data_IF_984868803491
#
_entry.id   IF_984868803491
#
_cell.length_a   1.000
_cell.length_b   1.000
_cell.length_c   1.000
_cell.angle_alpha   90.00
_cell.angle_beta   90.00
_cell.angle_gamma   90.00
#
_symmetry.space_group_name_H-M   'P 1'
#
loop_
_entity.id
_entity.type
_entity.pdbx_description
1 polymer ?
#
# COMPACT_ATOMS: atom_id res chain seq x y z
N UNK A 1 16.69 19.63 -39.44
CA UNK A 1 17.52 18.50 -38.87
C UNK A 1 18.02 17.58 -40.21
N UNK A 2 18.00 17.91 -41.69
CA UNK A 2 18.60 17.61 -42.80
C UNK A 2 19.44 17.76 -43.16
N UNK A 3 20.25 19.03 -42.46
CA UNK A 3 21.37 19.90 -42.91
C UNK A 3 22.91 19.32 -41.74
N UNK A 4 23.09 19.13 -40.89
CA UNK A 4 23.69 18.61 -39.93
C UNK A 4 24.52 17.60 -40.36
N UNK A 5 23.56 15.76 -40.33
CA UNK A 5 24.41 14.74 -40.43
C UNK A 5 24.04 13.82 -42.11
N UNK A 6 25.11 14.44 -42.52
CA UNK A 6 25.46 13.62 -43.92
C UNK A 6 25.05 12.19 -44.08
N UNK A 7 25.50 11.20 -43.06
CA UNK A 7 25.58 9.48 -43.20
C UNK A 7 24.36 8.72 -42.27
N UNK A 8 23.42 8.14 -42.89
CA UNK A 8 21.88 7.27 -42.34
C UNK A 8 22.28 7.16 -41.31
N UNK A 9 23.54 6.25 -40.94
CA UNK A 9 23.99 5.58 -39.79
C UNK A 9 24.16 6.61 -38.62
N UNK A 10 24.47 7.80 -38.54
CA UNK A 10 24.88 8.56 -37.83
C UNK A 10 23.94 9.57 -37.40
N UNK A 11 22.53 9.79 -37.92
CA UNK A 11 21.55 9.99 -37.56
C UNK A 11 20.96 9.12 -36.49
N UNK A 12 21.03 7.59 -37.08
CA UNK A 12 20.11 6.70 -36.33
C UNK A 12 21.27 6.76 -34.60
N UNK A 13 22.39 6.69 -34.54
CA UNK A 13 22.91 6.78 -33.56
C UNK A 13 22.99 8.13 -32.82
N UNK A 14 22.82 9.47 -33.52
CA UNK A 14 22.16 10.17 -32.59
C UNK A 14 20.99 10.44 -31.70
N UNK A 15 19.89 9.82 -33.15
CA UNK A 15 18.56 9.53 -32.31
C UNK A 15 18.80 8.82 -31.01
N UNK A 16 19.14 7.61 -31.28
CA UNK A 16 19.15 6.54 -29.95
C UNK A 16 20.01 7.21 -29.01
N UNK A 17 21.38 8.15 -29.36
CA UNK A 17 22.35 8.54 -28.51
C UNK A 17 21.02 9.61 -26.91
N UNK A 18 19.88 10.24 -27.83
CA UNK A 18 19.24 11.61 -27.72
C UNK A 18 17.60 10.94 -27.12
N UNK A 19 17.83 9.81 -27.23
CA UNK A 19 16.47 8.50 -26.90
C UNK A 19 17.23 8.11 -25.39
N UNK A 20 18.43 7.87 -25.16
CA UNK A 20 19.39 7.11 -24.54
C UNK A 20 19.99 8.33 -23.16
N UNK A 21 19.43 9.30 -23.95
CA UNK A 21 19.99 10.28 -22.83
C UNK A 21 18.36 11.45 -22.32
N UNK A 22 17.20 11.03 -23.27
CA UNK A 22 16.01 11.16 -22.66
C UNK A 22 15.44 10.34 -21.36
N UNK A 23 15.91 8.94 -21.68
CA UNK A 23 15.76 8.21 -21.12
C UNK A 23 16.57 7.84 -19.72
N UNK A 24 17.84 8.67 -19.70
CA UNK A 24 18.64 9.22 -18.59
C UNK A 24 18.10 10.34 -18.06
N UNK A 25 17.02 11.14 -18.01
CA UNK A 25 16.97 12.80 -17.76
C UNK A 25 15.38 12.82 -17.06
N UNK A 26 14.70 11.52 -17.67
CA UNK A 26 13.13 11.45 -17.69
C UNK A 26 12.69 10.62 -16.72
N UNK A 27 13.61 9.92 -16.64
CA UNK A 27 12.97 8.30 -15.77
C UNK A 27 14.02 7.89 -14.64
N UNK A 28 14.16 8.89 -13.73
CA UNK A 28 14.35 8.11 -12.47
C UNK A 28 13.37 7.14 -12.07
N UNK A 29 12.68 6.03 -12.33
CA UNK A 29 11.94 5.07 -11.83
C UNK A 29 13.67 4.32 -11.51
N UNK A 30 13.96 3.68 -10.08
CA UNK A 30 14.89 3.11 -10.08
C UNK A 30 14.60 1.75 -11.07
N UNK A 31 14.87 1.01 -11.88
CA UNK A 31 15.05 -0.01 -12.27
C UNK A 31 15.55 -1.36 -11.43
N UNK A 32 15.76 -0.92 -10.45
CA UNK A 32 16.63 -2.23 -9.44
C UNK A 32 15.97 -2.08 -7.58
N UNK A 33 14.83 -1.12 -7.60
CA UNK A 33 14.24 -1.48 -6.21
C UNK A 33 12.98 -2.73 -6.72
N UNK A 34 12.99 -3.65 -6.62
CA UNK A 34 11.82 -4.48 -6.32
C UNK A 34 11.10 -3.26 -5.46
N UNK A 35 9.49 -2.75 -5.80
CA UNK A 35 9.18 -2.00 -5.12
C UNK A 35 8.71 -2.27 -3.72
N UNK A 36 9.42 -2.10 -2.87
CA UNK A 36 9.35 -2.71 -1.53
C UNK A 36 7.39 -1.99 -0.94
N UNK A 37 7.20 -3.21 -0.18
CA UNK A 37 5.81 -3.00 -0.31
C UNK A 37 5.44 -2.22 0.85
N UNK A 38 4.27 -1.45 0.63
CA UNK A 38 4.03 -0.53 2.03
C UNK A 38 5.12 0.32 2.36
N UNK A 39 5.64 1.30 1.41
CA UNK A 39 6.59 2.47 1.78
C UNK A 39 5.77 4.17 2.07
N UNK A 40 4.79 3.57 1.85
CA UNK A 40 3.68 4.50 2.22
C UNK A 40 2.31 4.58 2.78
N UNK A 41 2.01 5.67 3.50
CA UNK A 41 0.34 5.13 4.69
C UNK A 41 -0.19 6.42 5.08
N UNK A 42 -1.52 6.32 5.64
CA UNK A 42 -1.91 7.49 6.38
C UNK A 42 -1.90 7.30 7.74
N UNK A 43 -1.43 8.40 8.62
CA UNK A 43 -1.88 8.11 9.98
C UNK A 43 -2.88 9.16 10.30
N UNK A 44 -4.15 9.02 10.74
CA UNK A 44 -5.09 9.55 11.13
C UNK A 44 -5.29 9.36 12.54
N UNK A 45 -4.72 10.77 12.78
CA UNK A 45 -5.28 11.92 14.13
C UNK A 45 -6.31 12.37 14.70
N UNK A 46 -7.59 11.96 15.80
CA UNK A 46 -8.16 12.81 16.30
C UNK A 46 -7.93 13.96 17.16
N UNK A 47 -8.69 14.58 16.86
CA UNK A 47 -7.90 16.00 17.59
C UNK A 47 -9.43 16.47 18.04
N UNK A 48 -9.45 16.53 19.38
CA UNK A 48 -11.21 16.85 20.30
C UNK A 48 -10.67 18.46 20.11
N UNK A 49 -9.55 19.10 19.93
CA UNK A 49 -10.02 20.63 19.75
C UNK A 49 -10.50 21.32 18.68
N UNK A 50 -10.49 20.40 17.96
CA UNK A 50 -11.16 20.60 16.00
C UNK A 50 -12.30 19.75 16.03
N UNK A 51 -12.43 18.50 16.66
CA UNK A 51 -13.43 17.68 16.61
C UNK A 51 -13.34 17.25 15.29
N UNK A 52 -12.31 16.77 14.70
CA UNK A 52 -11.71 16.42 13.54
C UNK A 52 -10.24 15.72 13.77
N UNK A 53 -10.60 14.67 12.47
CA UNK A 53 -9.02 13.78 12.21
C UNK A 53 -8.65 14.47 10.96
N UNK A 54 -7.33 14.62 11.51
CA UNK A 54 -6.04 14.89 10.73
C UNK A 54 -5.57 13.82 10.19
N UNK A 55 -5.70 14.14 8.58
CA UNK A 55 -4.90 12.93 8.03
C UNK A 55 -3.73 13.28 7.83
N UNK A 56 -2.40 12.37 8.01
CA UNK A 56 -1.57 12.39 8.25
C UNK A 56 -0.30 11.47 7.08
N UNK A 57 -0.13 12.14 6.07
CA UNK A 57 0.62 11.38 5.00
C UNK A 57 2.23 11.20 5.60
N UNK A 58 2.39 9.42 5.72
CA UNK A 58 3.62 9.29 5.81
C UNK A 58 4.41 8.72 4.38
N UNK A 59 5.79 8.44 4.64
CA UNK A 59 6.62 8.29 3.53
C UNK A 59 7.87 7.33 4.16
N UNK A 60 8.38 6.41 3.45
CA UNK A 60 9.94 5.58 3.78
C UNK A 60 10.35 5.91 2.63
N UNK A 61 11.43 6.70 2.94
CA UNK A 61 12.73 7.07 1.63
C UNK A 61 14.18 6.93 2.26
N UNK A 62 14.50 5.79 1.67
CA UNK A 62 15.90 5.41 2.07
C UNK A 62 16.15 4.56 3.54
N UNK A 63 14.92 3.68 3.68
CA UNK A 63 14.72 3.39 5.21
C UNK A 63 13.81 4.39 6.36
N UNK A 64 14.16 5.34 6.12
CA UNK A 64 13.95 6.89 7.33
C UNK A 64 12.58 6.85 7.07
N UNK A 65 12.00 7.02 8.15
CA UNK A 65 9.91 7.25 8.00
C UNK A 65 10.04 8.74 7.89
N UNK A 66 9.05 9.42 7.13
CA UNK A 66 8.87 11.15 7.30
C UNK A 66 7.33 10.90 7.72
N UNK A 67 7.12 11.75 8.17
CA UNK A 67 6.24 12.90 8.48
C UNK A 67 5.76 14.04 7.54
N UNK A 68 4.55 14.19 6.74
CA UNK A 68 4.13 15.34 5.99
C UNK A 68 3.46 16.28 6.91
N UNK A 69 3.94 17.77 7.07
CA UNK A 69 3.38 18.81 8.11
C UNK A 69 2.50 19.28 7.30
N UNK A 70 1.15 19.79 7.26
CA UNK A 70 -0.07 20.33 6.17
C UNK A 70 0.50 21.97 6.27
N UNK A 71 0.40 22.31 7.74
CA UNK A 71 0.95 23.84 7.60
C UNK A 71 1.80 24.24 6.78
N UNK A 72 2.95 23.82 7.24
CA UNK A 72 3.95 24.16 6.26
C UNK A 72 4.70 23.32 5.63
N UNK A 73 3.64 22.81 4.60
CA UNK A 73 4.46 21.72 3.08
C UNK A 73 5.53 21.19 2.78
N UNK A 74 5.52 20.51 3.99
CA UNK A 74 7.17 19.92 4.22
C UNK A 74 7.00 18.57 5.17
N UNK A 75 8.20 17.05 4.38
CA UNK A 75 8.33 16.37 5.02
C UNK A 75 9.46 16.56 6.17
N UNK A 76 8.72 15.70 7.53
CA UNK A 76 10.24 15.55 8.60
C UNK A 76 10.43 14.63 8.69
N UNK A 77 11.79 14.04 9.39
CA UNK A 77 12.00 12.37 9.66
C UNK A 77 11.22 12.83 11.30
N UNK A 78 10.92 10.93 11.13
CA UNK A 78 10.59 10.80 12.33
C UNK A 78 12.05 9.42 13.01
N UNK A 79 12.09 9.92 14.16
CA UNK A 79 12.77 9.66 15.06
C UNK A 79 12.74 7.87 15.61
N UNK A 80 12.99 7.02 14.63
CA UNK A 80 13.23 5.70 14.74
C UNK A 80 14.73 4.61 15.50
N UNK A 81 14.43 3.95 15.81
CA UNK A 81 15.28 2.86 16.28
C UNK A 81 16.07 2.43 15.26
N UNK A 82 16.18 2.45 14.14
CA UNK A 82 16.78 1.61 13.28
C UNK A 82 16.08 2.33 11.51
N UNK A 83 16.01 1.53 10.66
CA UNK A 83 15.98 1.66 9.43
C UNK A 83 13.98 0.85 9.33
N UNK A 84 13.20 1.72 8.79
CA UNK A 84 11.93 1.30 8.41
C UNK A 84 11.80 0.27 7.38
N UNK A 85 11.36 -0.44 7.00
CA UNK A 85 11.23 -1.30 6.22
C UNK A 85 9.53 -1.21 5.37
N UNK A 86 8.94 -1.18 6.35
CA UNK A 86 7.12 -0.95 5.83
C UNK A 86 6.58 -0.03 6.97
N UNK A 87 5.59 0.56 6.24
CA UNK A 87 4.29 1.47 7.22
C UNK A 87 3.06 0.89 6.97
N UNK A 88 2.03 1.32 7.93
CA UNK A 88 1.02 1.04 7.50
C UNK A 88 -0.24 1.97 8.40
N UNK A 89 -1.17 2.16 7.22
CA UNK A 89 -2.17 3.36 7.83
C UNK A 89 -3.48 2.76 8.86
N UNK A 90 -3.71 3.82 9.60
CA UNK A 90 -4.57 3.36 10.97
C UNK A 90 -4.11 4.90 12.00
N UNK A 91 -4.71 4.43 13.00
CA UNK A 91 -4.70 5.65 14.04
C UNK A 91 -3.71 5.52 14.73
N UNK A 92 -2.98 4.34 14.96
CA UNK A 92 -1.53 4.26 15.50
C UNK A 92 -0.64 3.87 14.73
N UNK A 93 0.74 4.52 14.79
CA UNK A 93 1.88 4.54 13.97
C UNK A 93 2.51 3.19 14.00
N UNK A 94 2.35 2.25 13.04
CA UNK A 94 2.51 0.56 13.03
C UNK A 94 3.62 0.44 11.86
N UNK A 95 4.73 0.56 12.15
CA UNK A 95 6.34 0.37 11.78
C UNK A 95 7.15 -1.05 11.63
N UNK A 96 7.10 -1.45 10.50
CA UNK A 96 8.35 -3.12 10.09
C UNK A 96 9.62 -2.47 9.90
N UNK A 97 10.56 -2.85 10.61
CA UNK A 97 11.87 -2.10 10.80
C UNK A 97 12.33 -3.15 9.41
N UNK A 98 13.36 -2.79 9.22
CA UNK A 98 14.41 -3.70 8.04
C UNK A 98 15.00 -5.13 8.97
N UNK A 99 15.42 -4.99 10.48
CA UNK A 99 15.86 -5.96 10.79
C UNK A 99 14.66 -7.34 11.16
N UNK A 100 13.11 -6.30 10.71
CA UNK A 100 12.13 -7.44 11.34
C UNK A 100 11.24 -6.97 12.67
N UNK A 101 11.73 -6.24 13.25
CA UNK A 101 11.17 -5.79 14.84
C UNK A 101 10.12 -4.99 14.25
N UNK A 102 8.88 -4.76 15.18
CA UNK A 102 7.77 -3.72 14.93
C UNK A 102 7.55 -2.86 15.59
N UNK A 103 7.73 -1.89 15.68
CA UNK A 103 7.75 -0.66 16.22
C UNK A 103 6.01 -0.49 15.81
N UNK A 104 5.33 -0.23 17.59
CA UNK A 104 3.97 0.18 17.38
C UNK A 104 3.50 1.28 18.72
N UNK A 105 3.26 1.87 18.21
CA UNK A 105 2.98 3.55 19.14
C UNK A 105 1.21 2.86 19.92
N UNK A 106 1.23 2.43 20.67
CA UNK A 106 0.19 1.94 21.97
C UNK A 106 0.82 1.08 23.17
N UNK A 107 0.88 1.95 23.97
CA UNK A 107 1.24 1.06 25.49
C UNK A 107 0.13 0.67 26.55
N UNK A 108 0.47 -0.58 26.79
CA UNK A 108 0.13 -1.34 27.34
C UNK A 108 -1.11 -2.49 26.19
N UNK A 109 -0.37 -3.00 25.96
CA UNK A 109 -1.60 -4.41 24.78
C UNK A 109 -1.37 -5.03 26.03
N UNK A 110 -1.42 -5.35 27.76
CA UNK A 110 -1.06 -6.58 28.02
C UNK A 110 -2.27 -7.74 27.80
N UNK A 111 -2.12 -8.56 27.85
CA UNK A 111 -3.59 -9.67 27.45
C UNK A 111 -4.20 -9.51 28.75
N UNK A 112 -5.30 -8.47 28.77
CA UNK A 112 -6.27 -8.66 29.67
C UNK A 112 -7.53 -9.98 29.57
N UNK A 113 -6.90 -11.15 30.05
CA UNK A 113 -7.42 -12.54 29.56
C UNK A 113 -8.69 -12.34 29.87
N UNK A 114 -9.21 -11.51 31.15
CA UNK A 114 -10.44 -11.52 32.36
C UNK A 114 -11.85 -11.23 31.48
N UNK A 115 -11.56 -10.22 30.76
CA UNK A 115 -12.62 -9.24 30.17
C UNK A 115 -12.72 -8.90 28.51
N UNK A 116 -12.61 -10.43 28.08
CA UNK A 116 -12.87 -9.73 26.67
C UNK A 116 -14.64 -9.99 26.13
N UNK A 117 -15.38 -9.15 26.28
CA UNK A 117 -16.28 -9.48 25.32
C UNK A 117 -16.65 -7.96 24.42
N UNK A 118 -15.66 -7.37 23.29
CA UNK A 118 -15.73 -6.39 22.44
C UNK A 118 -14.71 -6.46 21.58
N UNK A 119 -14.89 -6.30 19.99
CA UNK A 119 -14.40 -6.06 19.11
C UNK A 119 -12.61 -5.47 19.42
N UNK A 120 -13.12 -4.51 19.80
CA UNK A 120 -11.79 -3.27 19.99
C UNK A 120 -10.92 -4.28 21.42
N UNK A 121 -11.09 -4.75 21.97
CA UNK A 121 -10.36 -5.63 23.09
C UNK A 121 -9.58 -6.62 22.62
N UNK A 122 -10.27 -7.45 21.72
CA UNK A 122 -10.18 -8.33 20.70
C UNK A 122 -8.31 -8.30 20.17
N UNK A 123 -8.84 -7.27 19.37
CA UNK A 123 -8.18 -6.87 18.50
C UNK A 123 -6.71 -6.20 19.27
N UNK A 124 -6.57 -5.63 20.35
CA UNK A 124 -5.73 -5.45 21.23
C UNK A 124 -4.56 -6.48 21.80
N UNK A 125 -5.90 -7.40 21.99
CA UNK A 125 -5.29 -8.42 22.47
C UNK A 125 -4.37 -9.73 21.75
N UNK A 126 -5.00 -9.44 20.23
CA UNK A 126 -4.35 -9.95 19.02
C UNK A 126 -3.03 -9.36 18.94
N UNK A 127 -3.00 -7.60 19.01
CA UNK A 127 -1.82 -7.06 18.59
C UNK A 127 -0.81 -7.36 20.01
N UNK A 128 -1.15 -7.88 20.80
CA UNK A 128 0.20 -7.71 22.18
C UNK A 128 0.42 -8.97 21.78
N UNK A 129 -0.12 -10.15 21.71
CA UNK A 129 0.23 -11.39 21.23
C UNK A 129 1.32 -11.52 19.95
N UNK A 130 1.02 -10.72 18.57
CA UNK A 130 1.62 -10.66 17.53
C UNK A 130 3.63 -9.62 17.79
N UNK A 131 3.59 -8.85 19.05
CA UNK A 131 4.49 -8.09 19.51
C UNK A 131 5.04 -9.09 20.48
N UNK A 132 4.46 -10.06 20.71
CA UNK A 132 5.22 -11.14 21.99
C UNK A 132 5.58 -12.13 20.93
N UNK A 133 5.39 -12.52 19.63
CA UNK A 133 6.06 -13.60 18.97
C UNK A 133 6.96 -12.64 18.14
N UNK A 134 6.75 -11.67 17.89
CA UNK A 134 8.26 -10.64 16.90
C UNK A 134 8.96 -10.70 17.80
N UNK A 135 8.85 -9.87 19.42
CA UNK A 135 9.95 -10.23 19.99
C UNK A 135 11.17 -11.42 20.24
N UNK A 136 10.18 -12.65 19.88
CA UNK A 136 11.25 -14.29 19.62
C UNK A 136 11.82 -14.23 18.43
N UNK A 137 10.85 -13.87 17.21
CA UNK A 137 11.12 -14.21 15.60
C UNK A 137 10.70 -13.23 14.86
N UNK A 138 11.70 -12.11 14.74
CA UNK A 138 11.15 -11.04 13.42
C UNK A 138 10.72 -11.34 12.17
N UNK A 139 9.62 -10.49 11.82
CA UNK A 139 9.35 -10.72 10.53
C UNK A 139 9.86 -10.29 9.48
N UNK A 140 9.36 -10.96 8.27
CA UNK A 140 9.71 -10.46 6.73
C UNK A 140 9.08 -9.47 6.62
N UNK A 141 8.09 -9.78 6.42
CA UNK A 141 6.85 -8.53 6.63
C UNK A 141 5.43 -9.01 7.40
N UNK A 142 4.77 -7.80 7.15
CA UNK A 142 3.05 -7.90 7.89
C UNK A 142 2.40 -7.39 6.63
N UNK A 143 1.05 -7.92 7.14
CA UNK A 143 -0.28 -7.21 6.19
C UNK A 143 -0.67 -5.85 6.60
N UNK A 144 -0.53 -5.87 7.34
CA UNK A 144 -1.90 -4.41 7.84
C UNK A 144 -1.13 -4.03 9.16
N UNK A 145 -1.72 -2.57 9.76
CA UNK A 145 -1.85 -2.29 10.94
C UNK A 145 -2.07 -3.36 12.41
N UNK A 146 -1.98 -3.05 13.25
CA UNK A 146 -1.85 -4.38 14.63
C UNK A 146 -3.49 -4.11 14.81
N UNK A 147 -3.95 -2.97 14.76
CA UNK A 147 -5.58 -2.77 15.38
C UNK A 147 -6.55 -3.24 14.16
N UNK A 148 -5.87 -3.95 13.45
CA UNK A 148 -6.93 -4.43 12.49
C UNK A 148 -7.16 -6.23 13.01
N UNK A 149 -8.35 -6.17 12.38
CA UNK A 149 -8.46 -7.84 12.48
C UNK A 149 -7.96 -8.42 11.24
N UNK A 150 -8.02 -10.18 11.54
CA UNK A 150 -7.02 -10.89 10.95
C UNK A 150 -5.58 -10.60 10.51
N UNK A 151 -4.79 -10.25 11.43
CA UNK A 151 -3.32 -10.02 11.20
C UNK A 151 -2.50 -11.56 10.64
N UNK A 152 -1.25 -10.64 9.60
CA UNK A 152 -0.60 -12.16 9.16
C UNK A 152 0.95 -11.18 9.11
N UNK A 153 1.63 -11.89 9.62
CA UNK A 153 2.92 -11.79 9.35
C UNK A 153 3.80 -13.06 8.56
N UNK A 154 5.06 -13.05 7.50
CA UNK A 154 5.52 -13.17 6.94
C UNK A 154 6.90 -13.66 8.02
N UNK A 155 7.05 -14.83 8.13
CA UNK A 155 8.12 -15.33 8.96
C UNK A 155 9.98 -15.90 8.42
N UNK A 156 10.77 -16.07 9.08
CA UNK A 156 11.98 -16.62 8.13
C UNK A 156 12.02 -17.48 7.39
N UNK A 157 10.98 -18.54 8.14
CA UNK A 157 11.04 -20.12 7.53
C UNK A 157 10.08 -19.71 6.63
N UNK A 158 9.64 -18.76 5.57
CA UNK A 158 8.68 -19.05 4.33
C UNK A 158 7.38 -19.18 4.72
N UNK A 159 6.86 -19.32 5.63
CA UNK A 159 5.74 -19.64 6.70
C UNK A 159 4.73 -18.42 6.77
N UNK A 160 3.99 -18.15 6.76
CA UNK A 160 2.87 -17.71 7.26
C UNK A 160 2.33 -17.76 8.95
N UNK A 161 2.16 -17.05 9.76
CA UNK A 161 2.08 -16.29 11.26
C UNK A 161 0.78 -15.74 10.54
N UNK A 162 -0.76 -16.84 11.10
CA UNK A 162 -1.98 -16.17 10.86
C UNK A 162 -2.93 -16.68 12.26
N UNK A 163 -3.80 -15.46 12.27
CA UNK A 163 -4.92 -15.33 13.77
C UNK A 163 -5.21 -16.86 13.40
N UNK A 164 -5.64 -17.48 14.82
CA UNK A 164 -6.34 -18.48 15.29
C UNK A 164 -7.21 -18.48 16.28
N UNK A 165 -8.79 -18.51 16.09
CA UNK A 165 -9.29 -18.49 17.36
C UNK A 165 -8.59 -17.03 18.66
N UNK A 166 -7.70 -17.49 19.95
CA UNK A 166 -7.28 -16.18 20.28
C UNK A 166 -5.80 -16.64 20.24
N UNK A 167 -5.23 -17.30 19.45
CA UNK A 167 -3.42 -17.52 19.40
C UNK A 167 -3.19 -17.65 17.39
N UNK A 168 -2.32 -17.87 17.16
CA UNK A 168 -1.72 -17.92 15.95
C UNK A 168 -1.41 -19.41 15.70
N UNK A 169 -1.30 -19.45 14.30
CA UNK A 169 -1.04 -20.72 13.98
C UNK A 169 0.17 -20.90 12.64
N UNK A 170 0.88 -21.42 12.26
CA UNK A 170 1.78 -21.48 11.01
C UNK A 170 1.13 -22.06 10.01
N UNK A 171 1.17 -21.24 8.79
CA UNK A 171 0.66 -21.79 7.33
C UNK A 171 1.66 -21.72 6.54
N UNK A 172 1.85 -22.57 5.71
CA UNK A 172 2.60 -22.95 4.64
C UNK A 172 1.51 -22.58 3.18
N UNK A 173 2.01 -21.86 1.95
CA UNK A 173 1.02 -21.82 1.05
C UNK A 173 1.78 -23.07 0.47
N UNK A 174 0.56 -23.50 -0.43
CA UNK A 174 1.02 -24.92 -0.96
C UNK A 174 2.10 -24.82 -2.39
N UNK A 175 3.23 -25.21 -2.43
CA UNK A 175 4.36 -24.98 -3.14
C UNK A 175 4.52 -23.67 -3.79
N UNK A 176 4.07 -22.63 -2.74
CA UNK A 176 4.61 -21.07 -3.76
C UNK A 176 5.60 -20.64 -2.63
N UNK A 177 5.64 -19.41 -2.89
CA UNK A 177 6.56 -18.46 -1.83
C UNK A 177 6.08 -17.29 -1.36
N UNK A 178 5.50 -16.79 -0.02
CA UNK A 178 4.75 -15.50 0.03
C UNK A 178 5.73 -14.45 -0.26
N UNK A 179 5.49 -13.29 -0.94
CA UNK A 179 6.50 -12.07 -1.34
C UNK A 179 6.41 -11.01 -0.75
N UNK A 180 4.39 -10.90 -0.46
CA UNK A 180 4.15 -9.29 -0.15
C UNK A 180 2.47 -9.50 0.56
N UNK A 181 1.85 -8.71 1.66
CA UNK A 181 0.74 -9.07 1.92
C UNK A 181 -0.16 -7.66 1.86
N UNK A 182 -1.47 -7.58 1.68
CA UNK A 182 -1.87 -6.79 2.61
C UNK A 182 -3.48 -7.19 2.76
N UNK A 183 -4.02 -6.84 3.81
CA UNK A 183 -5.76 -7.04 4.24
C UNK A 183 -5.18 -8.71 4.37
N UNK A 184 -6.43 -9.36 4.36
CA UNK A 184 -6.09 -10.86 4.11
C UNK A 184 -5.31 -11.49 2.80
N UNK A 185 -5.00 -10.29 1.97
CA UNK A 185 -4.58 -11.35 0.64
C UNK A 185 -2.68 -11.16 0.68
N UNK A 186 -2.44 -12.52 -0.01
CA UNK A 186 -1.24 -12.71 -0.45
C UNK A 186 -0.54 -12.97 -1.28
N UNK A 187 0.13 -11.99 -1.84
CA UNK A 187 1.12 -12.08 -3.01
C UNK A 187 1.99 -12.98 -2.95
N UNK A 188 2.38 -14.17 -4.37
CA UNK A 188 3.55 -14.95 -4.17
C UNK A 188 4.58 -14.14 -5.16
N UNK A 189 5.67 -14.72 -4.57
CA UNK A 189 6.75 -14.86 -5.95
C UNK A 189 6.95 -15.39 -7.06
N UNK A 190 5.73 -15.77 -7.40
CA UNK A 190 5.46 -16.29 -8.92
C UNK A 190 4.38 -15.55 -9.55
N UNK A 191 3.73 -14.35 -8.85
CA UNK A 191 2.82 -13.87 -9.04
C UNK A 191 1.32 -14.00 -9.44
N UNK A 192 1.37 -15.00 -8.34
CA UNK A 192 -0.31 -16.01 -8.12
C UNK A 192 -0.49 -14.87 -6.57
N UNK A 193 -2.03 -15.10 -6.27
CA UNK A 193 -2.97 -14.33 -4.99
C UNK A 193 -3.77 -14.93 -4.37
N UNK A 194 -3.52 -15.47 -3.08
CA UNK A 194 -4.36 -15.98 -2.18
C UNK A 194 -5.16 -15.22 -1.42
N UNK A 195 -6.27 -15.59 -0.95
CA UNK A 195 -7.09 -14.87 -0.23
C UNK A 195 -7.03 -15.73 1.33
N UNK A 196 -7.07 -15.38 2.51
CA UNK A 196 -6.40 -16.11 3.53
C UNK A 196 -7.64 -14.88 4.94
N UNK A 197 -8.89 -16.31 4.93
CA UNK A 197 -9.88 -15.78 5.95
C UNK A 197 -10.81 -16.75 6.32
N UNK A 198 -10.77 -18.09 5.60
CA UNK A 198 -11.66 -19.41 6.16
C UNK A 198 -10.81 -20.66 5.35
N UNK A 199 -9.76 -20.34 5.69
CA UNK A 199 -8.81 -21.18 4.57
C UNK A 199 -7.67 -20.35 3.79
N UNK A 200 -7.25 -21.22 2.40
CA UNK A 200 -6.45 -20.73 1.53
C UNK A 200 -6.95 -20.56 0.13
N UNK A 201 -7.55 -19.60 -0.11
CA UNK A 201 -7.74 -19.65 -1.36
C UNK A 201 -6.97 -18.94 -2.53
N UNK A 202 -6.67 -19.95 -3.65
CA UNK A 202 -5.78 -19.43 -4.88
C UNK A 202 -7.56 -18.23 -5.77
N UNK A 203 -7.35 -16.69 -5.46
CA UNK A 203 -8.02 -15.99 -6.18
C UNK A 203 -7.76 -15.85 -7.70
N UNK A 204 -6.29 -15.87 -8.06
CA UNK A 204 -5.77 -15.91 -9.12
C UNK A 204 -4.39 -16.33 -8.98
N UNK A 205 -4.39 -17.85 -10.93
CA UNK A 205 -3.10 -18.51 -11.13
C UNK A 205 -2.43 -17.51 -12.09
N UNK A 206 -2.26 -16.86 -12.57
CA UNK A 206 -2.10 -16.04 -14.05
C UNK A 206 -0.72 -15.85 -13.92
N UNK A 207 0.21 -15.72 -12.79
CA UNK A 207 1.67 -15.43 -12.43
C UNK A 207 2.30 -14.11 -12.75
N UNK A 208 1.57 -13.41 -12.77
CA UNK A 208 1.91 -11.98 -13.59
C UNK A 208 1.45 -10.69 -12.71
N UNK A 209 1.12 -10.69 -11.53
CA UNK A 209 0.71 -9.61 -10.57
C UNK A 209 1.76 -9.37 -9.81
N UNK A 210 2.35 -8.14 -9.64
CA UNK A 210 3.53 -7.58 -9.18
C UNK A 210 3.56 -6.44 -7.75
N UNK A 211 2.15 -6.01 -7.40
CA UNK A 211 1.43 -5.58 -6.14
C UNK A 211 0.16 -5.88 -6.01
N UNK A 212 -0.09 -5.80 -5.10
CA UNK A 212 -1.51 -6.14 -4.45
C UNK A 212 -1.48 -4.85 -3.14
N UNK A 213 -3.24 -4.24 -3.19
CA UNK A 213 -3.72 -3.55 -2.12
C UNK A 213 -5.20 -3.67 -1.62
N UNK A 214 -4.98 -4.01 -0.25
CA UNK A 214 -6.47 -4.36 0.39
C UNK A 214 -7.17 -3.40 0.73
N UNK A 215 -8.55 -3.74 1.32
CA UNK A 215 -9.39 -3.00 1.96
C UNK A 215 -8.79 -3.29 2.98
N UNK A 216 -8.68 -2.81 4.16
CA UNK A 216 -8.33 -2.85 5.93
C UNK A 216 -9.24 -3.70 6.43
N UNK A 217 -10.65 -3.70 6.11
CA UNK A 217 -11.89 -4.45 6.77
C UNK A 217 -12.88 -4.96 5.90
N UNK A 218 -12.69 -4.81 4.38
CA UNK A 218 -13.50 -5.84 3.51
C UNK A 218 -12.66 -6.59 2.89
N UNK A 219 -13.41 -7.55 2.42
CA UNK A 219 -12.64 -9.32 1.86
C UNK A 219 -12.68 -8.77 0.24
N UNK A 220 -11.92 -7.58 -0.11
CA UNK A 220 -11.86 -6.85 -1.22
C UNK A 220 -10.25 -6.43 -1.29
N UNK A 221 -9.73 -6.69 -2.61
CA UNK A 221 -8.26 -6.13 -3.12
C UNK A 221 -8.61 -6.18 -4.57
N UNK A 222 -6.76 -5.18 -5.08
CA UNK A 222 -6.85 -4.80 -6.48
C UNK A 222 -5.37 -5.13 -6.74
N UNK A 223 -4.79 -6.50 -7.42
CA UNK A 223 -3.46 -6.48 -8.25
C UNK A 223 -3.30 -5.40 -9.45
N UNK A 224 -2.31 -5.43 -9.47
CA UNK A 224 -1.44 -4.33 -10.34
C UNK A 224 -0.59 -5.66 -10.88
N UNK A 225 -0.86 -5.88 -12.57
CA UNK A 225 -0.23 -6.67 -13.52
C UNK A 225 0.94 -6.18 -13.93
N UNK A 226 2.01 -7.04 -14.36
CA UNK A 226 3.41 -6.49 -14.62
C UNK A 226 2.92 -5.65 -15.83
N UNK A 227 2.14 -5.42 -16.56
CA UNK A 227 1.79 -4.63 -18.29
C UNK A 227 1.15 -3.70 -17.46
N UNK A 228 1.12 -3.01 -16.24
CA UNK A 228 0.12 -2.03 -15.71
C UNK A 228 -1.31 -2.02 -15.91
N UNK A 229 -2.13 -3.09 -16.27
CA UNK A 229 -2.91 -3.70 -16.02
C UNK A 229 -3.58 -3.76 -14.54
N UNK A 230 -4.81 -3.70 -14.29
CA UNK A 230 -5.50 -3.95 -12.90
C UNK A 230 -6.85 -5.30 -12.87
N UNK A 231 -6.75 -5.75 -11.77
CA UNK A 231 -7.42 -6.66 -11.41
C UNK A 231 -7.88 -6.47 -10.06
N UNK A 232 -9.66 -7.10 -9.92
CA UNK A 232 -10.09 -7.19 -8.50
C UNK A 232 -10.46 -8.09 -8.08
N UNK A 233 -10.45 -8.45 -6.86
CA UNK A 233 -10.75 -9.25 -6.30
C UNK A 233 -12.16 -9.31 -4.84
N UNK A 234 -13.12 -8.59 -5.22
CA UNK A 234 -14.25 -8.66 -4.42
C UNK A 234 -14.79 -10.04 -4.01
N UNK A 235 -14.86 -10.09 -2.87
CA UNK A 235 -15.47 -11.60 -2.65
C UNK A 235 -16.19 -11.36 -1.86
N UNK A 236 -17.10 -10.30 -0.90
CA UNK A 236 -18.55 -9.80 -0.26
C UNK A 236 -19.47 -9.54 -1.78
N UNK A 237 -18.77 -8.93 -2.88
CA UNK A 237 -19.44 -8.43 -4.00
C UNK A 237 -19.20 -7.82 -5.01
N UNK A 238 -19.75 -7.67 -5.98
CA UNK A 238 -19.59 -7.45 -7.66
C UNK A 238 -18.59 -6.65 -7.52
N UNK A 239 -17.19 -6.47 -7.85
CA UNK A 239 -15.91 -6.27 -8.20
C UNK A 239 -16.10 -5.28 -9.47
N UNK A 240 -16.08 -3.78 -9.64
CA UNK A 240 -16.21 -3.20 -10.66
C UNK A 240 -15.06 -2.84 -12.18
N UNK A 241 -15.65 -3.12 -13.34
CA UNK A 241 -15.22 -3.35 -14.43
C UNK A 241 -14.11 -2.10 -14.20
N UNK A 242 -12.66 -2.74 -14.49
CA UNK A 242 -11.19 -1.98 -15.05
C UNK A 242 -10.46 -1.94 -16.06
N UNK A 243 -11.14 -2.82 -16.84
CA UNK A 243 -10.90 -3.35 -18.24
C UNK A 243 -10.23 -2.32 -18.80
N UNK A 244 -10.68 -0.99 -18.74
CA UNK A 244 -9.79 0.32 -19.48
C UNK A 244 -9.21 0.33 -18.94
N UNK A 245 -8.57 0.26 -17.69
CA UNK A 245 -7.33 1.10 -16.52
C UNK A 245 -5.94 -0.07 -17.49
N UNK A 246 -5.28 1.14 -18.13
CA UNK A 246 -4.09 0.53 -18.59
C UNK A 246 -2.79 1.50 -18.20
N UNK A 247 -1.53 0.50 -18.54
CA UNK A 247 0.46 1.88 -17.89
C UNK A 247 -0.04 2.56 -16.44
N UNK A 248 -1.13 1.83 -15.66
CA UNK A 248 -0.85 2.07 -14.53
C UNK A 248 0.76 1.79 -13.57
N UNK A 249 0.97 2.46 -12.81
CA UNK A 249 2.45 2.63 -11.69
C UNK A 249 2.23 1.94 -10.84
N UNK A 250 0.72 2.53 -9.55
CA UNK A 250 0.47 2.04 -8.62
C UNK A 250 -1.26 1.50 -8.67
N UNK A 251 -1.81 0.36 -7.85
CA UNK A 251 -3.10 0.64 -7.33
C UNK A 251 -3.13 0.58 -5.87
N UNK A 252 -4.40 0.72 -5.53
CA UNK A 252 -4.47 1.56 -3.93
C UNK A 252 -5.86 1.32 -3.44
N UNK A 253 -6.29 0.53 -3.15
CA UNK A 253 -7.57 0.52 -2.50
C UNK A 253 -7.70 1.18 -0.89
N UNK A 254 -8.90 1.87 -0.97
CA UNK A 254 -9.66 2.14 0.09
C UNK A 254 -10.73 1.41 0.92
N UNK A 255 -11.60 2.21 1.49
CA UNK A 255 -12.62 0.87 2.02
C UNK A 255 -13.76 0.80 0.94
N UNK A 256 -13.99 1.60 0.00
CA UNK A 256 -15.25 0.85 -0.60
C UNK A 256 -14.53 1.03 -2.19
N UNK A 257 -13.67 1.52 -3.09
CA UNK A 257 -13.21 2.45 -3.52
C UNK A 257 -11.76 1.47 -4.24
N UNK A 258 -11.13 1.67 -5.33
CA UNK A 258 -10.03 1.90 -5.92
C UNK A 258 -9.28 3.08 -6.88
N UNK A 259 -8.53 3.33 -6.65
CA UNK A 259 -7.65 3.94 -7.23
C UNK A 259 -6.35 3.81 -7.69
N UNK A 260 -6.08 3.65 -8.92
CA UNK A 260 -5.16 3.51 -9.75
C UNK A 260 -4.23 4.92 -10.39
N UNK A 261 -2.76 5.16 -9.96
CA UNK A 261 -1.84 6.27 -10.52
C UNK A 261 -1.40 5.50 -11.86
N UNK A 262 -1.60 6.10 -12.85
CA UNK A 262 -1.27 5.98 -14.32
C UNK A 262 0.51 6.71 -14.42
N UNK A 263 1.22 5.89 -15.59
CA UNK A 263 2.54 6.62 -15.32
C UNK A 263 2.98 7.88 -15.75
N UNK A 264 1.71 8.16 -16.30
CA UNK A 264 1.68 9.68 -16.62
C UNK A 264 1.36 10.57 -15.79
N UNK A 265 1.27 10.26 -14.06
CA UNK A 265 0.54 10.74 -13.22
C UNK A 265 -0.99 11.55 -12.95
N UNK A 266 -1.30 10.81 -14.08
CA UNK A 266 -3.34 11.09 -13.47
C UNK A 266 -3.76 9.83 -12.62
N UNK A 267 -4.72 9.89 -12.16
CA UNK A 267 -5.59 8.49 -11.41
C UNK A 267 -6.57 8.32 -11.83
N UNK A 268 -6.94 7.31 -12.17
CA UNK A 268 -7.78 6.53 -12.39
C UNK A 268 -8.62 6.19 -11.45
N UNK A 269 -10.24 6.10 -11.24
CA UNK A 269 -11.15 5.84 -9.86
C UNK A 269 -12.20 5.24 -10.22
N UNK A 270 -12.53 4.41 -9.47
CA UNK A 270 -13.64 3.03 -9.52
C UNK A 270 -14.59 3.14 -7.87
N UNK A 271 -15.54 2.76 -7.98
CA UNK A 271 -15.86 2.49 -6.64
C UNK A 271 -17.57 1.83 -6.87
N UNK A 272 -18.40 1.16 -5.98
CA UNK A 272 -19.22 0.51 -5.80
C UNK A 272 -20.55 1.34 -5.59
N UNK A 273 -19.98 2.46 -5.76
CA UNK A 273 -21.06 3.78 -5.49
C UNK A 273 -22.23 4.73 -6.24
N UNK A 274 -21.60 4.17 -7.96
CA UNK A 274 -22.12 4.76 -9.12
C UNK A 274 -22.12 6.24 -9.38
N UNK A 275 -22.30 7.18 -7.94
CA UNK A 275 -22.95 8.22 -8.39
C UNK A 275 -21.90 9.13 -7.75
N UNK A 276 -21.06 8.74 -7.10
CA UNK A 276 -19.20 9.33 -6.12
C UNK A 276 -18.56 9.05 -7.42
N UNK A 277 -18.53 8.09 -8.12
CA UNK A 277 -17.58 8.27 -9.13
C UNK A 277 -17.07 9.28 -10.27
N UNK A 278 -18.12 9.70 -10.90
CA UNK A 278 -17.92 10.71 -11.98
C UNK A 278 -17.53 11.84 -11.36
N UNK A 279 -17.83 12.66 -9.73
CA UNK A 279 -17.48 13.85 -8.84
C UNK A 279 -15.99 13.58 -8.90
N UNK A 280 -15.63 12.65 -7.78
CA UNK A 280 -14.08 11.86 -7.50
C UNK A 280 -13.46 12.07 -8.96
N UNK A 281 -13.66 11.18 -10.10
CA UNK A 281 -12.87 10.97 -11.10
C UNK A 281 -12.38 12.65 -11.87
N UNK A 282 -13.92 13.56 -11.92
CA UNK A 282 -13.51 14.81 -12.23
C UNK A 282 -12.43 15.99 -11.11
N UNK A 283 -12.80 15.72 -9.80
CA UNK A 283 -11.59 16.51 -8.73
C UNK A 283 -10.65 15.59 -8.96
N UNK A 284 -10.27 14.65 -8.94
CA UNK A 284 -9.18 13.67 -8.86
C UNK A 284 -8.06 14.65 -10.66
N UNK A 285 -9.33 15.06 -11.82
CA UNK A 285 -8.56 15.51 -12.94
C UNK A 285 -7.89 17.11 -12.85
N UNK A 286 -9.02 17.36 -12.15
CA UNK A 286 -8.40 18.88 -11.85
C UNK A 286 -6.84 19.12 -10.81
N UNK A 287 -6.11 17.95 -10.70
CA UNK A 287 -4.63 17.64 -9.68
C UNK A 287 -3.76 18.02 -10.98
N UNK A 288 -2.36 18.32 -10.77
CA UNK A 288 -1.12 18.17 -11.29
C UNK A 288 -0.98 16.60 -11.59
N UNK A 289 0.11 16.67 -12.47
CA UNK A 289 0.78 14.81 -12.38
C UNK A 289 1.39 15.03 -11.20
N UNK A 290 0.49 13.54 -10.42
CA UNK A 290 0.84 13.20 -9.46
C UNK A 290 2.51 11.88 -9.55
N UNK A 291 3.18 11.84 -8.61
CA UNK A 291 4.43 11.10 -8.45
C UNK A 291 4.05 10.06 -7.60
N UNK A 292 3.46 10.36 -6.61
CA UNK A 292 2.69 8.59 -5.82
C UNK A 292 1.25 9.02 -4.96
N UNK A 293 0.98 8.13 -4.57
CA UNK A 293 -0.64 7.73 -4.28
C UNK A 293 -0.64 7.17 -2.99
N UNK A 294 -1.36 7.74 -2.09
CA UNK A 294 -1.58 7.03 -0.63
C UNK A 294 -3.12 7.33 -0.77
N UNK A 295 -3.24 5.75 -0.43
CA UNK A 295 -4.73 5.78 -0.07
C UNK A 295 -5.06 4.65 1.19
N UNK A 296 -6.15 5.39 2.21
CA UNK A 296 -6.39 4.53 3.19
C UNK A 296 -7.85 4.79 3.61
N UNK A 297 -8.66 4.32 3.99
CA UNK A 297 -10.15 4.34 4.27
C UNK A 297 -10.79 5.40 3.81
N UNK A 298 -11.22 6.55 3.46
CA UNK A 298 -12.24 7.39 2.93
C UNK A 298 -10.90 8.50 1.95
N UNK A 299 -9.89 8.48 2.12
CA UNK A 299 -8.67 9.28 2.17
C UNK A 299 -7.74 8.91 0.59
N UNK A 300 -7.96 9.79 -0.21
CA UNK A 300 -7.05 9.63 -1.44
C UNK A 300 -6.10 11.19 -0.94
N UNK A 301 -4.38 10.83 -1.22
CA UNK A 301 -3.91 11.28 -1.23
C UNK A 301 -2.19 11.30 -2.53
N UNK A 302 -2.16 12.72 -3.04
CA UNK A 302 -1.16 12.49 -4.57
C UNK A 302 -0.21 13.12 -3.67
N UNK A 303 0.48 12.78 -3.96
CA UNK A 303 2.33 13.11 -3.92
C UNK A 303 2.61 13.96 -4.97
N UNK A 304 3.08 15.23 -5.26
CA UNK A 304 3.37 15.89 -6.60
C UNK A 304 4.97 15.99 -6.48
N UNK A 305 5.69 15.55 -7.69
CA UNK A 305 7.16 15.45 -7.76
C UNK A 305 7.96 16.43 -6.73
N UNK A 306 7.32 17.32 -6.76
CA UNK A 306 7.99 18.77 -5.90
C UNK A 306 8.01 18.09 -3.97
N UNK A 307 7.02 17.15 -3.95
CA UNK A 307 6.82 16.55 -2.43
C UNK A 307 5.57 17.23 -1.80
N UNK A 308 5.04 18.25 -2.32
CA UNK A 308 3.43 18.30 -1.69
C UNK A 308 2.39 17.46 -1.77
N UNK A 309 1.64 17.44 -1.20
CA UNK A 309 0.31 16.47 -0.95
C UNK A 309 -1.00 16.98 -1.50
N UNK A 310 -1.50 16.81 -2.10
CA UNK A 310 -3.09 16.87 -2.14
C UNK A 310 -4.19 16.04 -1.65
N UNK A 311 -4.90 16.82 -1.17
CA UNK A 311 -6.03 15.53 -0.15
C UNK A 311 -6.94 15.35 -0.77
N UNK A 312 -8.11 14.49 -0.79
CA UNK A 312 -9.51 14.39 -1.06
C UNK A 312 -9.54 13.29 0.06
N UNK A 313 -11.22 13.41 0.28
CA UNK A 313 -11.90 13.04 1.38
C UNK A 313 -12.85 12.68 0.26
N UNK A 314 -13.46 11.14 -0.68
CA UNK A 314 -14.41 10.55 -1.16
C UNK A 314 -15.77 10.59 -0.59
N UNK A 315 -15.95 10.92 1.02
CA UNK A 315 -17.44 11.02 1.27
C UNK A 315 -17.11 12.52 1.92
N UNK A 316 -16.25 13.81 1.34
CA UNK A 316 -16.76 14.67 2.04
C UNK A 316 -17.57 15.36 0.92
N UNK A 317 -18.24 16.54 1.61
CA UNK A 317 -19.41 17.37 0.95
C UNK A 317 -18.43 18.68 0.28
N UNK A 318 -18.88 18.60 -0.87
CA UNK A 318 -18.45 19.77 -1.57
C UNK A 318 -18.09 21.23 -1.27
#
# INVERSE_FOLDING_TARGET
>A
MNRHFPNKAMRTACVAALFILLLYSGFRQNENQSARPNQSALLFRYSEKTDSTNVIPLKIDDGVLYEYHTDTHAWSAMKLDGMAAQVFSGERLCVLMEGGSLFYEGQDLSPDEDNLPLTAGYSRYMAGKALEYNKTEPFLGVNGNLEYPDFMALLQAGELLCEDEDDFKRVSLPRETPAAMSGSYVLTEGGNVYYMHNGIENVYDGGDIVAISASETAARCAGLKENGEAVLWWMDIEAPDVSEWKNLAAVRHGFNFVAGLRGDGRIDYVDNGGQSTAAIQEALGEWPDVADLIVASQSIVGVTEDGDCLFLDVNGDR
#
